data_IF_662719024312
#
_entry.id   IF_662719024312
#
_cell.length_a   1.000
_cell.length_b   1.000
_cell.length_c   1.000
_cell.angle_alpha   90.00
_cell.angle_beta   90.00
_cell.angle_gamma   90.00
#
_symmetry.space_group_name_H-M   'P 1'
#
loop_
_entity.id
_entity.type
_entity.pdbx_description
1 polymer ?
#
# COMPACT_ATOMS: atom_id res chain seq x y z
N UNK A 1 14.32 12.08 -4.39
CA UNK A 1 13.30 10.61 -4.44
C UNK A 1 11.78 10.92 -5.03
N UNK A 2 11.56 10.57 -6.09
CA UNK A 2 10.11 10.77 -6.11
C UNK A 2 9.15 10.40 -5.01
N UNK A 3 8.32 10.81 -5.10
CA UNK A 3 6.81 10.36 -3.68
C UNK A 3 6.23 9.58 -4.86
N UNK A 4 5.57 8.40 -4.23
CA UNK A 4 4.89 7.49 -4.61
C UNK A 4 3.64 8.52 -5.50
N UNK A 5 3.14 9.56 -5.21
CA UNK A 5 1.96 10.43 -6.07
C UNK A 5 2.34 10.87 -6.84
N UNK A 6 3.87 11.45 -7.05
CA UNK A 6 4.08 12.01 -8.04
C UNK A 6 4.72 10.85 -9.33
N UNK A 7 5.61 9.90 -8.50
CA UNK A 7 5.60 8.65 -9.76
C UNK A 7 4.20 8.34 -10.47
N UNK A 8 2.77 8.28 -9.55
CA UNK A 8 1.95 7.63 -10.06
C UNK A 8 1.23 8.99 -11.05
N UNK A 9 1.04 10.22 -11.11
CA UNK A 9 0.88 11.14 -12.32
C UNK A 9 1.62 10.64 -13.29
N UNK A 10 2.85 10.86 -13.05
CA UNK A 10 3.89 10.14 -14.40
C UNK A 10 3.34 9.34 -15.07
N UNK A 11 3.18 7.96 -14.47
CA UNK A 11 2.39 7.04 -14.91
C UNK A 11 0.80 7.47 -15.58
N UNK A 12 -0.05 8.24 -15.06
CA UNK A 12 -1.45 8.80 -15.85
C UNK A 12 -0.70 9.12 -16.92
N UNK A 13 0.12 10.35 -17.04
CA UNK A 13 0.38 10.78 -18.05
C UNK A 13 0.22 9.82 -19.19
N UNK A 14 1.74 9.24 -18.90
CA UNK A 14 2.33 8.25 -20.03
C UNK A 14 0.72 7.36 -20.73
N UNK A 15 0.38 6.72 -19.96
CA UNK A 15 -1.04 5.73 -19.77
C UNK A 15 -2.19 6.52 -20.60
N UNK A 16 -2.31 7.71 -20.78
CA UNK A 16 -3.48 8.16 -21.57
C UNK A 16 -2.78 8.44 -22.72
N UNK A 17 -1.76 8.18 -23.17
CA UNK A 17 -1.54 7.75 -24.74
C UNK A 17 -1.45 5.91 -25.20
N UNK A 18 -1.77 5.19 -24.29
CA UNK A 18 -2.01 3.95 -24.56
C UNK A 18 -3.68 3.16 -24.50
N UNK A 19 -2.98 2.05 -24.85
CA UNK A 19 -4.01 1.33 -24.83
C UNK A 19 -4.99 1.11 -23.72
N UNK A 20 -6.36 0.14 -23.85
CA UNK A 20 -7.31 -0.19 -22.48
C UNK A 20 -6.74 -1.25 -22.14
N UNK A 21 -5.74 -2.41 -23.21
CA UNK A 21 -5.36 -3.43 -22.84
C UNK A 21 -3.94 -3.30 -21.63
N UNK A 22 -3.24 -2.04 -22.00
CA UNK A 22 -2.04 -1.77 -20.94
C UNK A 22 -2.48 -1.35 -19.74
N UNK A 23 -3.72 -0.39 -19.65
CA UNK A 23 -4.39 0.01 -18.77
C UNK A 23 -5.02 -1.63 -17.93
N UNK A 24 -5.37 -2.34 -18.19
CA UNK A 24 -6.50 -3.77 -17.69
C UNK A 24 -4.85 -4.41 -16.70
N UNK A 25 -3.77 -4.02 -17.66
CA UNK A 25 -2.54 -5.08 -16.78
C UNK A 25 -2.44 -3.98 -16.03
N UNK A 26 -2.06 -2.58 -16.15
CA UNK A 26 -1.30 -1.83 -14.80
C UNK A 26 -2.62 -1.94 -13.64
N UNK A 27 -3.43 -2.16 -13.84
CA UNK A 27 -4.82 -2.23 -12.60
C UNK A 27 -5.15 -3.64 -12.22
N UNK A 28 -4.44 -4.86 -12.85
CA UNK A 28 -3.71 -6.31 -12.53
C UNK A 28 -2.45 -6.05 -11.77
N UNK A 29 -1.74 -5.83 -11.91
CA UNK A 29 -0.56 -5.54 -11.06
C UNK A 29 -0.78 -4.74 -9.94
N UNK A 30 -1.82 -3.31 -9.62
CA UNK A 30 -2.25 -3.02 -8.52
C UNK A 30 -2.54 -3.73 -7.91
N UNK A 31 -3.62 -4.52 -8.21
CA UNK A 31 -4.86 -5.85 -7.40
C UNK A 31 -3.72 -6.66 -6.91
N UNK A 32 -2.86 -6.97 -7.12
CA UNK A 32 -2.24 -7.89 -7.23
C UNK A 32 -1.37 -7.79 -6.07
N UNK A 33 -0.41 -6.65 -6.19
CA UNK A 33 0.59 -6.32 -4.88
C UNK A 33 -0.49 -5.66 -3.63
N UNK A 34 -1.59 -4.96 -3.79
CA UNK A 34 -2.31 -4.68 -2.70
C UNK A 34 -2.51 -6.12 -2.13
N UNK A 35 -3.03 -6.70 -2.56
CA UNK A 35 -2.98 -8.43 -1.82
C UNK A 35 -1.57 -9.07 -1.24
N UNK A 36 -0.61 -8.53 -1.91
CA UNK A 36 0.35 -9.05 -0.92
C UNK A 36 0.68 -8.15 0.10
N UNK A 37 0.82 -6.49 -0.09
CA UNK A 37 0.71 -5.75 0.93
C UNK A 37 -0.47 -6.37 2.30
N UNK A 38 -1.40 -6.41 1.99
CA UNK A 38 -2.16 -6.72 2.88
C UNK A 38 -1.85 -8.03 3.46
N UNK A 39 -1.80 -8.92 3.49
CA UNK A 39 -1.15 -10.19 3.73
C UNK A 39 0.17 -9.75 4.52
N UNK A 40 1.07 -9.00 3.92
CA UNK A 40 1.83 -8.84 4.95
C UNK A 40 1.69 -8.21 6.08
N UNK A 41 0.74 -7.29 6.28
CA UNK A 41 0.74 -6.30 7.16
C UNK A 41 -0.14 -7.38 7.88
N UNK A 42 -1.22 -7.96 7.62
CA UNK A 42 -1.86 -9.05 8.54
C UNK A 42 -0.59 -10.48 8.82
N UNK A 43 0.18 -10.57 8.53
CA UNK A 43 1.11 -11.50 8.63
C UNK A 43 2.16 -10.78 10.42
N UNK A 44 2.44 -9.23 10.15
CA UNK A 44 3.32 -8.76 10.79
C UNK A 44 2.14 -8.38 12.08
N UNK A 45 1.03 -7.26 11.83
CA UNK A 45 0.37 -6.49 12.88
C UNK A 45 0.87 -7.69 14.19
N UNK A 46 0.62 -6.60 15.23
CA UNK A 46 -0.02 -7.71 16.60
C UNK A 46 -0.90 -8.05 16.52
N UNK A 47 -1.75 -9.56 17.25
CA UNK A 47 -2.95 -10.27 17.71
C UNK A 47 -2.96 -9.82 19.02
N UNK A 48 -2.46 -10.06 19.79
CA UNK A 48 -2.54 -9.74 21.08
C UNK A 48 -2.85 -8.65 21.97
N UNK A 49 -3.25 -8.92 23.23
CA UNK A 49 -4.16 -8.41 24.13
C UNK A 49 -4.98 -6.93 23.17
N UNK A 50 -4.61 -5.93 23.74
CA UNK A 50 -5.22 -4.42 23.23
C UNK A 50 -5.44 -4.55 21.58
N UNK A 51 -4.46 -5.26 21.30
CA UNK A 51 -4.00 -5.43 19.86
C UNK A 51 -4.96 -6.97 18.69
N UNK A 52 -5.91 -7.22 20.22
CA UNK A 52 -7.03 -8.18 19.71
C UNK A 52 -7.66 -7.75 17.87
N UNK A 53 -7.93 -8.46 17.33
CA UNK A 53 -8.33 -8.38 16.15
C UNK A 53 -7.63 -7.18 15.23
N UNK A 54 -6.81 -6.64 15.64
CA UNK A 54 -5.87 -5.31 14.89
C UNK A 54 -5.91 -6.24 13.33
N UNK A 55 -4.58 -6.92 13.51
CA UNK A 55 -4.39 -7.55 11.90
C UNK A 55 -5.15 -7.65 11.13
N UNK A 56 -6.67 -8.33 11.63
CA UNK A 56 -7.69 -8.59 10.57
C UNK A 56 -8.71 -7.60 10.44
N UNK A 57 -8.28 -6.46 11.06
CA UNK A 57 -9.24 -4.68 10.64
C UNK A 57 -8.30 -4.28 9.65
N UNK A 58 -7.87 -5.06 8.88
CA UNK A 58 -6.96 -4.24 7.65
C UNK A 58 -7.52 -4.49 6.30
N UNK A 59 -8.11 -3.90 5.35
CA UNK A 59 -8.69 -3.69 4.07
C UNK A 59 -8.09 -2.61 3.14
N UNK A 60 -8.26 -3.65 2.09
CA UNK A 60 -7.74 -3.03 0.68
C UNK A 60 -8.99 -2.18 -0.53
N UNK A 61 -9.44 -1.09 0.23
CA UNK A 61 -10.71 -0.82 -1.03
C UNK A 61 -9.54 0.11 -2.20
N UNK A 62 -10.38 -0.22 -3.10
CA UNK A 62 -10.14 0.38 -4.34
C UNK A 62 -10.69 1.87 -5.04
N UNK A 63 -10.57 2.43 -5.16
CA UNK A 63 -10.66 3.97 -5.66
C UNK A 63 -10.55 4.69 -6.93
N UNK A 64 -11.56 5.02 -7.65
CA UNK A 64 -11.06 5.66 -8.92
C UNK A 64 -11.38 4.59 -9.75
N UNK A 65 -10.90 4.78 -10.97
CA UNK A 65 -11.19 3.60 -12.16
C UNK A 65 -10.03 4.28 -13.12
N UNK A 66 -9.82 3.03 -13.90
CA UNK A 66 -9.00 3.40 -14.94
C UNK A 66 -7.44 3.93 -14.76
N UNK A 67 -7.05 4.95 -15.44
CA UNK A 67 -5.58 5.36 -14.82
C UNK A 67 -5.39 6.75 -13.66
N UNK A 68 -7.05 6.40 -13.19
CA UNK A 68 -7.19 7.11 -11.67
C UNK A 68 -7.10 6.09 -10.94
N UNK A 69 -7.11 4.77 -10.71
CA UNK A 69 -7.54 3.58 -9.36
C UNK A 69 -6.14 3.40 -9.05
N UNK A 70 -6.10 3.44 -7.84
CA UNK A 70 -6.07 3.87 -6.65
C UNK A 70 -6.02 2.55 -5.55
N UNK A 71 -5.34 2.14 -4.25
CA UNK A 71 -5.77 1.33 -3.40
C UNK A 71 -5.39 1.68 -2.40
N UNK A 72 -6.38 2.06 -1.51
CA UNK A 72 -6.21 2.52 0.03
C UNK A 72 -6.09 1.34 0.75
N UNK A 73 -5.10 1.30 1.79
CA UNK A 73 -4.90 -0.02 3.03
C UNK A 73 -4.73 0.27 4.16
N UNK A 74 -6.03 0.52 4.54
CA UNK A 74 -6.02 0.98 5.89
C UNK A 74 -6.78 -0.11 7.44
N UNK A 75 -6.89 0.44 8.42
CA UNK A 75 -7.62 -0.55 9.33
C UNK A 75 -9.12 0.15 9.36
N UNK A 76 -9.76 -0.62 9.50
CA UNK A 76 -11.09 -0.13 9.63
C UNK A 76 -11.62 0.31 10.29
N UNK A 77 -11.26 0.34 12.03
CA UNK A 77 -11.74 0.90 13.04
C UNK A 77 -10.46 0.41 13.98
N UNK A 78 -9.10 0.88 14.18
CA UNK A 78 -8.27 1.31 14.69
C UNK A 78 -6.75 1.77 13.74
N UNK A 79 -7.67 3.02 13.43
CA UNK A 79 -6.26 3.55 12.90
C UNK A 79 -5.23 4.13 13.39
N UNK A 80 -6.00 4.41 14.79
CA UNK A 80 -4.98 4.77 15.75
C UNK A 80 -4.22 4.30 16.42
N UNK A 81 -4.03 2.95 16.80
CA UNK A 81 -3.20 2.16 17.16
C UNK A 81 -2.09 1.72 15.77
N UNK A 82 -2.61 1.97 14.74
CA UNK A 82 -1.53 2.00 13.73
C UNK A 82 -0.76 2.86 14.08
N UNK A 83 -1.20 4.19 13.90
CA UNK A 83 -0.12 4.79 14.23
C UNK A 83 0.44 5.22 15.37
N UNK A 84 -0.29 4.60 16.74
CA UNK A 84 1.00 4.61 17.46
C UNK A 84 2.11 4.00 17.08
N UNK A 85 1.70 2.51 16.60
CA UNK A 85 2.75 1.06 16.19
C UNK A 85 3.73 2.27 15.31
N UNK A 86 3.56 2.87 13.92
CA UNK A 86 4.02 3.09 13.22
C UNK A 86 5.37 4.02 13.51
N UNK A 87 4.78 5.37 14.50
CA UNK A 87 6.10 6.31 15.18
C UNK A 87 5.80 6.15 16.06
N UNK A 88 5.82 5.65 16.97
CA UNK A 88 5.92 5.78 18.42
C UNK A 88 5.04 6.45 19.19
N UNK A 89 5.22 6.00 20.47
CA UNK A 89 4.24 7.44 21.68
C UNK A 89 4.78 7.38 23.31
N UNK A 90 4.12 7.90 23.82
CA UNK A 90 4.85 8.60 25.12
C UNK A 90 3.61 8.14 25.74
N UNK A 91 4.46 6.92 26.84
CA UNK A 91 2.79 5.82 27.56
C UNK A 91 3.28 7.06 29.13
N UNK A 92 1.58 6.96 28.96
CA UNK A 92 1.41 7.55 30.46
C UNK A 92 1.96 7.77 31.46
N UNK A 93 3.11 6.77 32.27
CA UNK A 93 3.90 7.09 33.05
C UNK A 93 5.38 7.86 32.46
N UNK A 94 5.27 8.69 31.47
CA UNK A 94 6.45 9.09 30.69
C UNK A 94 7.50 8.40 30.40
N UNK A 95 7.21 7.25 29.71
CA UNK A 95 8.20 6.47 29.11
C UNK A 95 7.96 6.73 27.59
N UNK A 96 8.91 6.83 26.81
CA UNK A 96 8.65 6.70 25.28
C UNK A 96 8.72 5.02 25.03
N UNK A 97 7.92 5.07 23.85
CA UNK A 97 7.63 3.86 23.50
C UNK A 97 8.30 3.79 21.67
N UNK A 98 9.16 3.50 21.42
CA UNK A 98 9.43 3.33 20.18
C UNK A 98 8.62 2.38 18.71
N UNK A 99 8.77 3.10 18.18
CA UNK A 99 7.78 2.55 16.95
C UNK A 99 8.34 1.14 16.23
N UNK A 100 7.53 0.70 15.85
CA UNK A 100 7.15 -0.88 15.39
C UNK A 100 6.29 -0.79 14.13
N UNK A 101 7.11 -0.36 13.53
CA UNK A 101 6.36 -0.32 11.69
C UNK A 101 6.16 -1.38 11.53
N UNK A 102 5.19 -1.93 10.70
CA UNK A 102 4.67 -2.78 9.78
C UNK A 102 4.16 -2.08 8.35
N UNK A 103 3.29 -1.21 8.57
CA UNK A 103 2.97 -0.44 7.34
C UNK A 103 4.10 -0.20 6.38
N UNK A 104 5.03 0.66 6.55
CA UNK A 104 6.15 1.08 5.79
C UNK A 104 6.63 -0.47 5.15
N UNK A 105 7.58 -0.97 6.16
CA UNK A 105 8.22 -2.41 5.44
C UNK A 105 7.17 -3.03 4.46
N UNK A 106 5.76 -3.29 5.07
CA UNK A 106 5.38 -3.82 3.84
C UNK A 106 4.63 -3.11 2.71
N UNK A 107 5.11 -1.96 2.32
CA UNK A 107 4.76 -1.06 1.34
C UNK A 107 6.57 -1.05 0.29
N UNK A 108 7.58 -0.67 1.33
CA UNK A 108 9.20 -1.35 0.48
C UNK A 108 9.41 -2.53 0.14
N UNK A 109 8.37 -3.52 0.70
CA UNK A 109 8.90 -4.85 0.11
C UNK A 109 8.07 -5.27 -0.97
N UNK A 110 7.57 -4.81 -1.62
CA UNK A 110 6.86 -4.42 -2.53
C UNK A 110 6.10 -3.81 -3.58
N UNK A 111 6.40 -2.23 -3.66
CA UNK A 111 5.91 -1.22 -4.16
C UNK A 111 7.33 -1.00 -5.37
N UNK A 112 8.36 -1.30 -5.01
CA UNK A 112 9.48 -1.26 -5.68
C UNK A 112 9.07 -2.17 -7.09
N UNK A 113 8.62 -3.62 -6.63
CA UNK A 113 8.74 -4.34 -7.88
C UNK A 113 7.49 -3.90 -8.33
N UNK A 114 6.34 -3.28 -8.15
CA UNK A 114 5.13 -3.24 -8.86
C UNK A 114 5.68 -1.89 -9.57
N UNK A 115 6.26 -0.95 -9.41
CA UNK A 115 6.91 -0.04 -10.32
C UNK A 115 7.71 -0.51 -11.42
N UNK A 116 8.43 -1.29 -10.87
CA UNK A 116 9.01 -1.82 -12.03
C UNK A 116 8.81 -2.68 -13.06
N UNK A 117 7.55 -3.56 -12.52
CA UNK A 117 6.60 -4.11 -13.60
C UNK A 117 5.77 -3.51 -14.41
N UNK A 118 5.23 -2.57 -13.66
CA UNK A 118 4.48 -1.30 -14.40
C UNK A 118 5.68 -0.73 -15.69
N UNK A 119 6.29 -0.58 -15.39
CA UNK A 119 7.54 -0.24 -16.36
C UNK A 119 7.57 -1.07 -17.56
N UNK A 120 7.91 -2.06 -17.18
CA UNK A 120 7.88 -3.75 -18.05
C UNK A 120 6.83 -3.41 -18.76
N UNK A 121 5.65 -3.25 -18.58
CA UNK A 121 3.86 -3.35 -19.46
C UNK A 121 4.00 -1.92 -20.13
N UNK A 122 4.41 -0.97 -19.91
CA UNK A 122 4.11 0.48 -21.04
C UNK A 122 5.58 0.36 -21.45
N UNK A 123 6.82 -0.52 -21.61
CA UNK A 123 7.89 -0.74 -22.96
C UNK A 123 7.67 -1.43 -23.56
N UNK A 124 6.64 -2.71 -23.19
CA UNK A 124 6.35 -3.62 -24.20
C UNK A 124 5.01 -3.35 -24.55
N UNK A 125 4.53 -2.45 -24.39
CA UNK A 125 3.61 -2.06 -25.40
C UNK A 125 2.23 -2.95 -24.82
N UNK A 126 2.03 -3.81 -23.37
CA UNK A 126 0.71 -4.20 -22.82
C UNK A 126 0.64 -5.48 -23.75
N UNK A 127 1.39 -6.37 -23.97
CA UNK A 127 1.75 -7.89 -24.93
C UNK A 127 2.38 -8.48 -23.92
#
# INVERSE_FOLDING_TARGET
>A
MVSLDELGIEIMELVESYTNEIKLEMEKVLDETAVKVLEYIQSKAPRSGQAYGFADSFVAIPEGEGINKRIAIYSSDKGRLTHLLEFGFTHRGGKFVGPRPFMRPAYDAFAPEMVETIRSIIERGGS
#
